data_IF_684925493544
#
_entry.id   IF_684925493544
#
_cell.length_a   1.000
_cell.length_b   1.000
_cell.length_c   1.000
_cell.angle_alpha   90.00
_cell.angle_beta   90.00
_cell.angle_gamma   90.00
#
_symmetry.space_group_name_H-M   'P 1'
#
loop_
_entity.id
_entity.type
_entity.pdbx_description
1 polymer ?
#
# COMPACT_ATOMS: atom_id res chain seq x y z
N UNK A 1 12.02 14.86 -21.00
CA UNK A 1 11.74 14.92 -19.67
C UNK A 1 10.88 14.73 -18.89
N UNK A 2 10.03 13.16 -19.14
CA UNK A 2 8.80 12.55 -18.23
C UNK A 2 8.99 11.53 -17.74
N UNK A 3 10.50 11.21 -17.57
CA UNK A 3 10.69 9.98 -16.74
C UNK A 3 10.64 9.96 -15.48
N UNK A 4 10.53 11.09 -14.72
CA UNK A 4 10.44 11.11 -13.43
C UNK A 4 8.66 10.38 -12.85
N UNK A 5 7.91 10.99 -13.76
CA UNK A 5 6.58 10.71 -13.11
C UNK A 5 6.22 9.27 -13.79
N UNK A 6 6.64 8.15 -14.36
CA UNK A 6 6.45 7.00 -15.28
C UNK A 6 6.76 6.30 -13.25
N UNK A 7 7.90 6.59 -12.84
CA UNK A 7 8.85 6.38 -12.12
C UNK A 7 7.98 5.55 -10.66
N UNK A 8 7.37 6.99 -10.26
CA UNK A 8 6.54 7.34 -9.02
C UNK A 8 5.18 6.57 -8.96
N UNK A 9 4.59 6.57 -10.76
CA UNK A 9 3.31 5.71 -10.73
C UNK A 9 3.50 4.29 -10.71
N UNK A 10 4.74 3.75 -11.28
CA UNK A 10 5.23 2.55 -10.60
C UNK A 10 4.92 1.56 -9.31
N UNK A 11 5.71 2.55 -8.78
CA UNK A 11 5.96 2.74 -7.40
C UNK A 11 4.66 2.57 -6.45
N UNK A 12 3.76 3.54 -6.82
CA UNK A 12 2.36 2.99 -6.14
C UNK A 12 1.74 1.78 -6.82
N UNK A 13 1.86 1.67 -8.08
CA UNK A 13 1.09 0.21 -8.43
C UNK A 13 1.53 -0.75 -7.65
N UNK A 14 3.26 -0.62 -7.33
CA UNK A 14 3.38 -2.10 -6.64
C UNK A 14 2.63 -2.05 -5.21
N UNK A 15 2.88 -0.41 -4.40
CA UNK A 15 2.17 -0.40 -2.99
C UNK A 15 0.76 -0.77 -3.12
N UNK A 16 0.09 -0.38 -4.54
CA UNK A 16 -1.35 -0.72 -4.59
C UNK A 16 -1.24 -2.19 -4.43
N UNK A 17 -0.66 -2.88 -5.27
CA UNK A 17 -0.68 -4.62 -5.80
C UNK A 17 -0.44 -5.46 -4.15
N UNK A 18 0.79 -4.61 -3.60
CA UNK A 18 1.10 -5.55 -2.27
C UNK A 18 0.05 -5.18 -1.07
N UNK A 19 -0.83 -4.26 -0.96
CA UNK A 19 -2.12 -3.47 -0.23
C UNK A 19 -3.08 -4.08 -0.37
N UNK A 20 -3.26 -4.67 -1.76
CA UNK A 20 -4.57 -5.30 -2.06
C UNK A 20 -3.99 -7.26 -2.26
N UNK A 21 -3.36 -7.48 -2.24
CA UNK A 21 -2.98 -9.02 -1.67
C UNK A 21 -3.04 -9.44 0.14
N UNK A 22 -2.36 -8.18 0.37
CA UNK A 22 -2.39 -8.20 1.77
C UNK A 22 -4.07 -8.08 2.69
N UNK A 23 -4.44 -7.06 1.50
CA UNK A 23 -6.31 -7.39 2.10
C UNK A 23 -6.85 -8.83 1.68
N UNK A 24 -6.55 -9.33 0.82
CA UNK A 24 -7.31 -10.21 -0.15
C UNK A 24 -7.61 -11.57 0.93
N UNK A 25 -6.38 -11.55 2.36
CA UNK A 25 -6.19 -12.67 2.93
C UNK A 25 -6.89 -12.40 4.31
N UNK A 26 -7.09 -10.89 4.54
CA UNK A 26 -7.88 -10.81 5.77
C UNK A 26 -9.16 -9.99 5.89
N UNK A 27 -9.45 -10.10 4.71
CA UNK A 27 -10.94 -9.78 4.31
C UNK A 27 -11.28 -8.07 4.69
N UNK A 28 -10.27 -7.71 5.16
CA UNK A 28 -10.87 -6.39 6.09
C UNK A 28 -10.81 -4.87 5.09
N UNK A 29 -10.96 -4.87 3.91
CA UNK A 29 -10.67 -3.50 3.67
C UNK A 29 -11.53 -3.30 1.96
N UNK A 30 -12.21 -1.73 1.39
CA UNK A 30 -12.51 -1.60 0.24
C UNK A 30 -11.44 -2.28 -0.56
N UNK A 31 -11.66 -2.65 -1.74
CA UNK A 31 -10.64 -2.85 -3.58
C UNK A 31 -9.48 -1.87 -3.18
N UNK A 32 -8.42 -2.25 -3.01
CA UNK A 32 -7.87 -1.35 -3.43
C UNK A 32 -7.51 -1.14 -5.09
N UNK A 33 -7.83 0.01 -5.78
CA UNK A 33 -7.31 -0.15 -7.25
C UNK A 33 -6.29 0.18 -7.57
N UNK A 34 -5.71 -0.55 -8.45
CA UNK A 34 -4.11 -0.33 -8.88
C UNK A 34 -3.74 0.73 -10.40
N UNK A 35 -4.31 1.37 -9.99
CA UNK A 35 -3.86 2.46 -11.00
C UNK A 35 -2.75 3.13 -11.02
N UNK A 36 -2.12 3.42 -9.86
CA UNK A 36 -0.75 4.53 -9.53
C UNK A 36 -1.11 5.42 -9.60
N UNK A 37 -2.38 6.40 -8.61
CA UNK A 37 -2.90 7.37 -7.88
C UNK A 37 -2.64 6.90 -6.91
N UNK A 38 -2.16 7.81 -6.08
CA UNK A 38 -1.98 7.70 -4.60
C UNK A 38 -3.42 8.50 -3.56
N UNK A 39 -5.11 7.89 -4.18
CA UNK A 39 -6.01 8.85 -3.57
C UNK A 39 -6.63 8.27 -1.96
N UNK A 40 -7.66 9.19 -1.64
CA UNK A 40 -8.15 8.37 -0.61
C UNK A 40 -8.49 6.99 -0.08
N UNK A 41 -8.66 6.29 -1.64
CA UNK A 41 -8.46 5.06 -1.02
C UNK A 41 -7.62 3.79 -1.13
N UNK A 42 -6.10 4.18 -1.78
CA UNK A 42 -5.21 4.08 -1.27
C UNK A 42 -4.60 4.66 0.09
N UNK A 43 -4.87 5.89 0.58
CA UNK A 43 -4.10 6.58 1.86
C UNK A 43 -5.02 5.48 2.83
N UNK A 44 -6.27 5.52 2.88
CA UNK A 44 -7.15 4.19 3.64
C UNK A 44 -6.78 2.94 3.74
N UNK A 45 -6.78 2.45 2.90
CA UNK A 45 -5.39 1.02 2.72
C UNK A 45 -4.50 1.15 3.22
N UNK A 46 -3.77 2.17 3.43
CA UNK A 46 -2.15 2.14 4.00
C UNK A 46 -3.01 2.14 5.96
N UNK A 47 -3.61 3.20 5.94
CA UNK A 47 -4.55 3.71 7.31
C UNK A 47 -4.55 2.42 8.38
N UNK A 48 -5.48 1.08 7.53
CA UNK A 48 -5.45 0.06 7.91
C UNK A 48 -4.69 -0.89 8.21
N UNK A 49 -3.84 -0.58 7.32
CA UNK A 49 -2.52 -2.10 7.21
C UNK A 49 -1.95 -1.07 8.05
N UNK A 50 -1.44 0.25 8.70
CA UNK A 50 -0.52 0.54 9.72
C UNK A 50 -1.50 -0.24 11.01
N UNK A 51 -2.90 0.24 11.11
CA UNK A 51 -3.67 -0.05 12.30
C UNK A 51 -3.20 -1.58 12.60
N UNK A 52 -3.36 -2.73 11.39
CA UNK A 52 -3.37 -3.96 11.70
C UNK A 52 -1.55 -4.54 12.14
N UNK A 53 -1.16 -3.78 11.91
CA UNK A 53 0.24 -3.79 12.17
C UNK A 53 0.88 -3.11 13.57
N UNK A 54 0.27 -2.69 14.04
CA UNK A 54 0.35 -1.71 15.18
C UNK A 54 0.93 -0.70 15.21
N UNK A 55 0.94 0.20 13.42
CA UNK A 55 1.69 1.35 13.53
C UNK A 55 0.79 2.21 13.57
N UNK A 56 1.82 3.77 13.80
CA UNK A 56 0.83 4.91 14.00
C UNK A 56 -0.16 4.87 12.63
N UNK A 57 -1.53 5.01 12.20
CA UNK A 57 -2.13 5.04 11.23
C UNK A 57 -2.19 6.57 10.89
N UNK A 58 -1.89 6.59 10.59
CA UNK A 58 -1.44 8.39 9.91
C UNK A 58 -2.04 8.51 8.13
N UNK A 59 -1.92 7.42 7.33
CA UNK A 59 -2.08 6.96 5.86
C UNK A 59 -1.22 7.32 5.26
N UNK A 60 0.54 7.86 5.72
CA UNK A 60 1.37 8.20 4.89
C UNK A 60 2.22 6.60 4.76
N UNK A 61 2.97 6.45 3.72
CA UNK A 61 4.04 5.41 3.48
C UNK A 61 5.32 6.10 3.78
N UNK A 62 6.45 5.88 5.05
CA UNK A 62 7.09 6.21 5.49
C UNK A 62 7.80 5.05 5.13
N UNK A 63 9.44 4.92 5.39
CA UNK A 63 10.05 3.74 5.37
C UNK A 63 9.87 2.41 6.22
N UNK A 64 9.40 2.87 7.51
CA UNK A 64 8.91 2.04 8.32
C UNK A 64 7.78 1.04 7.83
N UNK A 65 6.63 1.97 7.34
CA UNK A 65 5.34 1.30 7.20
C UNK A 65 5.83 0.79 5.79
N UNK A 66 6.53 1.14 4.81
CA UNK A 66 7.08 0.59 3.37
C UNK A 66 7.44 -1.10 4.00
N UNK A 67 9.01 -0.97 4.47
CA UNK A 67 9.35 -1.95 5.28
C UNK A 67 8.20 -3.12 5.80
N UNK A 68 7.53 -2.77 7.05
CA UNK A 68 6.41 -3.80 7.12
C UNK A 68 5.53 -4.15 6.09
N UNK A 69 5.13 -3.48 4.86
CA UNK A 69 4.37 -3.64 3.74
C UNK A 69 4.77 -5.22 3.24
N UNK A 70 6.21 -4.69 2.73
CA UNK A 70 7.02 -5.71 2.58
C UNK A 70 7.25 -7.05 2.86
N UNK A 71 7.74 -6.81 3.93
CA UNK A 71 7.25 -8.70 4.85
C UNK A 71 6.51 -9.12 4.99
N UNK A 72 4.91 -8.16 5.20
CA UNK A 72 3.45 -9.32 5.08
C UNK A 72 3.06 -9.69 3.86
N UNK A 73 3.59 -8.87 2.59
CA UNK A 73 3.51 -9.49 1.28
C UNK A 73 4.44 -10.39 1.05
N UNK A 74 5.62 -10.17 1.31
CA UNK A 74 6.43 -11.43 1.40
C UNK A 74 5.92 -12.87 2.41
N UNK A 75 5.25 -12.72 3.33
CA UNK A 75 4.88 -13.95 3.66
C UNK A 75 3.37 -14.89 2.90
N UNK A 76 2.99 -13.93 1.88
CA UNK A 76 1.92 -14.31 1.22
C UNK A 76 1.44 -14.60 0.21
N UNK A 77 2.56 -14.37 -0.35
CA UNK A 77 3.19 -14.03 -1.92
C UNK A 77 3.47 -15.88 -2.36
#
# INVERSE_FOLDING_TARGET
MIEIIGEDIKKIRNLQTMLRKINLNKNILPEVIVDGIFDEQTETAVRNFQKSADLNPNGAVDIITFEKIVEEYSRIK
#
